data_IF_648752187219
#
_entry.id   IF_648752187219
#
_cell.length_a   1.000
_cell.length_b   1.000
_cell.length_c   1.000
_cell.angle_alpha   90.00
_cell.angle_beta   90.00
_cell.angle_gamma   90.00
#
_symmetry.space_group_name_H-M   'P 1'
#
loop_
_entity.id
_entity.type
_entity.pdbx_description
1 polymer ?
#
# COMPACT_ATOMS: atom_id res chain seq x y z
N UNK A 1 -6.06 -11.85 2.80
CA UNK A 1 -5.41 -10.46 2.33
C UNK A 1 -3.55 -10.79 3.04
N UNK A 2 -2.96 -10.23 2.35
CA UNK A 2 -1.08 -10.48 2.58
C UNK A 2 -1.19 -9.64 3.94
N UNK A 3 -0.21 -9.52 4.75
CA UNK A 3 0.15 -8.58 5.89
C UNK A 3 1.10 -7.76 4.67
N UNK A 4 1.52 -6.78 5.76
CA UNK A 4 2.37 -5.68 5.15
C UNK A 4 3.37 -6.52 5.36
N UNK A 5 4.56 -7.18 6.18
CA UNK A 5 6.02 -8.34 6.07
C UNK A 5 5.71 -9.20 5.01
N UNK A 6 4.22 -9.96 4.67
CA UNK A 6 4.51 -10.71 3.54
C UNK A 6 4.45 -10.02 2.45
N UNK A 7 3.82 -9.18 2.18
CA UNK A 7 4.25 -8.17 1.27
C UNK A 7 5.40 -7.68 0.52
N UNK A 8 6.16 -7.39 2.02
CA UNK A 8 7.41 -7.15 1.79
C UNK A 8 8.33 -8.11 1.38
N UNK A 9 8.35 -9.30 1.85
CA UNK A 9 9.15 -11.00 1.84
C UNK A 9 8.89 -11.13 0.38
N UNK A 10 7.61 -11.18 -0.35
CA UNK A 10 7.69 -11.42 -1.31
C UNK A 10 8.00 -10.50 -2.63
N UNK A 11 8.13 -9.17 -2.14
CA UNK A 11 8.68 -8.35 -3.44
C UNK A 11 10.74 -8.53 -3.20
N UNK A 12 11.24 -9.17 -1.96
CA UNK A 12 12.64 -9.37 -1.76
C UNK A 12 13.22 -11.13 -2.78
N UNK A 13 11.74 -11.74 -2.64
CA UNK A 13 11.53 -13.09 -3.40
C UNK A 13 12.79 -13.95 -3.04
N UNK A 14 13.74 -14.45 -3.90
CA UNK A 14 14.92 -14.96 -2.99
C UNK A 14 15.90 -14.35 -2.69
N UNK A 15 15.78 -13.15 -2.48
CA UNK A 15 17.27 -12.38 -1.37
C UNK A 15 16.32 -12.37 0.02
N UNK A 16 15.16 -12.76 0.25
CA UNK A 16 14.87 -12.53 1.64
C UNK A 16 15.35 -12.95 2.62
N UNK A 17 15.94 -13.90 2.70
CA UNK A 17 16.91 -14.64 3.47
C UNK A 17 18.36 -13.81 3.73
N UNK A 18 19.05 -13.24 2.83
CA UNK A 18 19.96 -12.11 2.67
C UNK A 18 19.27 -11.12 3.36
N UNK A 19 18.07 -10.79 2.85
CA UNK A 19 17.77 -8.70 3.17
C UNK A 19 16.94 -8.95 5.05
N UNK A 20 16.38 -9.92 5.20
CA UNK A 20 15.75 -10.59 6.23
C UNK A 20 15.91 -9.61 7.80
N UNK A 21 17.91 -10.16 8.29
CA UNK A 21 18.36 -9.74 8.77
C UNK A 21 18.94 -8.10 9.06
N UNK A 22 18.53 -7.12 7.46
CA UNK A 22 18.78 -5.88 7.45
C UNK A 22 17.63 -5.02 7.12
N UNK A 23 16.27 -5.85 6.74
CA UNK A 23 15.22 -4.91 6.80
C UNK A 23 14.85 -4.12 7.45
N UNK A 24 14.00 -2.93 7.40
CA UNK A 24 13.31 -2.61 7.91
C UNK A 24 11.94 -2.88 8.12
N UNK A 25 10.66 -1.87 8.78
CA UNK A 25 9.22 -2.25 8.75
C UNK A 25 8.66 -1.93 7.44
N UNK A 26 9.26 -0.91 6.46
CA UNK A 26 8.88 -0.48 5.17
C UNK A 26 9.91 -1.48 3.87
N UNK A 27 10.57 -2.06 4.14
CA UNK A 27 11.03 -2.96 3.15
C UNK A 27 13.06 -2.69 3.02
N UNK A 28 13.15 -1.65 3.52
CA UNK A 28 14.49 -0.76 3.29
C UNK A 28 15.74 -2.02 3.90
N UNK A 29 16.67 -1.97 3.48
CA UNK A 29 18.05 -2.90 3.62
C UNK A 29 19.43 -1.62 3.63
N UNK A 30 19.40 -1.69 5.17
CA UNK A 30 20.60 -0.84 5.13
C UNK A 30 22.14 -1.19 5.52
N UNK A 31 22.85 -0.89 4.79
CA UNK A 31 24.30 -1.88 4.44
C UNK A 31 24.63 -2.50 3.23
N UNK A 32 25.74 -2.54 3.01
CA UNK A 32 26.62 -3.02 1.87
C UNK A 32 26.48 -4.49 1.76
N UNK A 33 25.36 -4.97 1.22
CA UNK A 33 25.47 -6.33 0.94
C UNK A 33 25.11 -6.73 -0.99
N UNK A 34 25.98 -7.05 -1.55
CA UNK A 34 26.10 -7.90 -2.81
C UNK A 34 25.27 -8.88 -3.17
N UNK A 35 24.23 -8.31 -4.43
CA UNK A 35 23.06 -9.20 -5.10
C UNK A 35 23.09 -9.14 -6.25
N UNK A 36 22.49 -10.55 -6.99
CA UNK A 36 22.84 -10.31 -8.47
C UNK A 36 21.18 -9.40 -8.44
N UNK A 37 21.22 -8.90 -9.45
CA UNK A 37 19.81 -7.75 -9.93
C UNK A 37 19.05 -8.42 -10.63
N UNK A 38 18.02 -9.53 -9.92
CA UNK A 38 16.88 -10.15 -10.69
C UNK A 38 15.64 -9.10 -10.23
N UNK A 39 15.73 -8.08 -9.48
CA UNK A 39 14.61 -7.23 -8.65
C UNK A 39 14.78 -5.99 -9.45
N UNK A 40 14.55 -4.73 -9.61
CA UNK A 40 14.42 -4.14 -9.81
C UNK A 40 14.38 -2.94 -8.44
N UNK A 41 15.32 -2.68 -8.12
CA UNK A 41 15.63 -1.67 -7.04
C UNK A 41 15.27 -0.43 -6.63
N UNK A 42 14.83 0.85 -5.79
CA UNK A 42 14.82 2.13 -5.49
C UNK A 42 15.96 2.30 -4.25
N UNK A 43 16.72 3.35 -4.76
CA UNK A 43 17.57 4.09 -3.48
C UNK A 43 17.36 5.21 -2.98
N UNK A 44 17.93 5.11 -1.86
CA UNK A 44 17.43 6.17 -0.99
C UNK A 44 18.58 6.60 -0.22
N UNK A 45 19.44 7.24 -0.73
CA UNK A 45 21.05 7.25 -0.25
C UNK A 45 22.39 6.33 -0.77
N UNK A 46 23.37 6.01 -0.22
CA UNK A 46 24.55 5.38 -0.59
C UNK A 46 24.46 3.65 -0.40
N UNK A 47 24.21 3.83 0.95
CA UNK A 47 23.61 2.45 0.96
C UNK A 47 22.07 1.69 1.60
N UNK A 48 21.32 2.36 0.79
CA UNK A 48 19.93 2.36 0.80
C UNK A 48 19.12 1.69 0.34
N UNK A 49 18.55 0.85 -0.43
CA UNK A 49 18.01 -0.16 -1.37
C UNK A 49 16.79 -0.57 -0.81
N UNK A 50 15.80 -0.92 -1.75
CA UNK A 50 14.30 -1.42 -1.34
C UNK A 50 13.70 -2.13 -3.13
N UNK A 51 13.09 -3.08 -2.88
CA UNK A 51 12.54 -3.19 -4.66
C UNK A 51 11.35 -2.02 -4.64
N UNK A 52 11.54 -1.91 -6.27
CA UNK A 52 10.78 -0.98 -6.69
C UNK A 52 9.11 -0.90 -6.36
N UNK A 53 8.84 -2.51 -6.22
CA UNK A 53 7.22 -2.66 -6.07
C UNK A 53 7.02 -2.50 -4.45
N UNK A 54 7.83 -1.84 -3.90
CA UNK A 54 7.25 -1.70 -2.51
C UNK A 54 7.10 -0.16 -2.24
N UNK A 55 7.16 0.76 -3.32
CA UNK A 55 7.28 1.75 -3.46
C UNK A 55 5.93 2.54 -2.95
N UNK A 56 5.66 3.21 -1.85
CA UNK A 56 4.16 3.50 -1.57
C UNK A 56 3.93 3.05 -0.06
N UNK A 57 4.29 1.85 -0.29
CA UNK A 57 4.05 0.97 1.17
C UNK A 57 4.06 1.51 2.54
N UNK A 58 5.41 2.30 2.57
CA UNK A 58 4.83 3.63 4.24
C UNK A 58 3.17 3.61 4.39
N UNK A 59 2.58 4.07 3.39
CA UNK A 59 1.21 4.53 3.63
C UNK A 59 0.03 4.15 2.81
N UNK A 60 0.89 3.10 2.57
CA UNK A 60 0.11 1.76 1.44
C UNK A 60 -0.89 3.02 0.38
N UNK A 61 -0.09 3.89 -0.01
CA UNK A 61 -0.53 4.50 -1.84
C UNK A 61 -1.61 5.35 -0.72
N UNK A 62 -1.92 6.15 0.42
CA UNK A 62 -2.60 6.40 1.06
C UNK A 62 -4.04 5.61 1.27
N UNK A 63 -4.22 4.08 1.18
CA UNK A 63 -5.40 3.44 1.42
C UNK A 63 -5.07 2.72 2.68
N UNK A 64 -6.68 3.28 3.13
CA UNK A 64 -6.52 2.80 4.58
C UNK A 64 -7.73 1.66 4.63
N UNK A 65 -7.09 0.72 5.22
CA UNK A 65 -7.87 -0.17 5.57
C UNK A 65 -8.90 -0.68 6.07
N UNK A 66 -10.45 -1.56 5.61
CA UNK A 66 -11.46 -1.58 6.22
C UNK A 66 -11.72 -2.65 6.42
N UNK A 67 -12.01 -2.89 7.88
CA UNK A 67 -12.33 -3.96 8.95
C UNK A 67 -13.71 -3.22 8.89
N UNK A 68 -14.96 -4.15 8.80
CA UNK A 68 -16.30 -4.16 8.73
C UNK A 68 -16.33 -2.66 8.72
N UNK A 69 -17.85 -2.49 8.95
CA UNK A 69 -18.25 -0.74 9.01
C UNK A 69 -18.05 0.09 9.32
N UNK A 70 -17.14 0.86 8.84
CA UNK A 70 -16.00 1.97 8.75
C UNK A 70 -16.70 3.58 9.43
N UNK A 71 -16.87 4.43 10.49
CA UNK A 71 -17.22 5.56 10.26
C UNK A 71 -16.44 6.27 10.06
N UNK A 72 -17.02 7.29 8.87
CA UNK A 72 -16.45 8.75 8.16
C UNK A 72 -16.79 9.66 8.67
N UNK A 73 -16.30 10.69 7.76
CA UNK A 73 -17.13 12.31 8.00
C UNK A 73 -17.94 11.65 6.12
N UNK A 74 -18.97 12.19 6.31
CA UNK A 74 -19.72 12.75 4.71
C UNK A 74 -18.89 12.88 3.92
N UNK A 75 -19.26 12.49 2.72
CA UNK A 75 -18.49 13.33 1.48
C UNK A 75 -17.97 11.88 0.18
N UNK A 76 -17.12 11.89 -0.66
CA UNK A 76 -16.56 11.66 -1.89
C UNK A 76 -15.52 10.70 -1.03
N UNK A 77 -15.21 9.15 -1.75
CA UNK A 77 -14.03 8.52 -1.33
C UNK A 77 -13.90 7.17 -2.23
N UNK A 78 -12.43 7.26 -2.54
CA UNK A 78 -12.11 5.98 -3.40
C UNK A 78 -12.47 5.36 -2.61
N UNK A 79 -12.95 3.74 -3.46
CA UNK A 79 -13.12 2.51 -2.44
C UNK A 79 -12.36 1.61 -3.63
N UNK A 80 -11.70 0.45 -2.67
CA UNK A 80 -10.78 -0.24 -3.50
C UNK A 80 -12.10 -1.93 -3.42
N UNK A 81 -12.51 -2.39 -4.27
CA UNK A 81 -13.88 -3.65 -4.20
C UNK A 81 -12.71 -4.67 -4.79
N UNK A 82 -13.05 -5.74 -3.68
CA UNK A 82 -12.06 -7.37 -4.00
C UNK A 82 -13.09 -8.22 -3.91
N UNK A 83 -13.59 -9.29 -4.92
CA UNK A 83 -14.30 -10.10 -4.96
C UNK A 83 -13.36 -11.83 -4.62
N UNK A 84 -13.42 -12.54 -3.64
CA UNK A 84 -12.40 -13.20 -3.51
C UNK A 84 -12.81 -14.47 -4.31
N UNK A 85 -14.14 -14.39 -4.57
CA UNK A 85 -14.79 -15.54 -5.54
C UNK A 85 -14.28 -15.73 -6.99
N UNK A 86 -14.29 -14.62 -7.17
CA UNK A 86 -14.02 -14.24 -9.03
C UNK A 86 -12.45 -13.85 -8.67
N UNK A 87 -11.75 -13.19 -7.49
CA UNK A 87 -10.50 -12.71 -7.88
C UNK A 87 -10.39 -11.42 -8.62
N UNK A 88 -11.40 -10.66 -8.78
CA UNK A 88 -11.81 -9.29 -9.18
C UNK A 88 -11.25 -8.01 -8.61
N UNK A 89 -10.45 -7.17 -8.97
CA UNK A 89 -10.57 -6.22 -8.44
C UNK A 89 -11.21 -4.60 -9.15
N UNK A 90 -11.73 -3.96 -8.25
CA UNK A 90 -12.28 -2.44 -9.04
C UNK A 90 -11.86 -1.54 -8.19
N UNK A 91 -11.99 -0.33 -8.41
CA UNK A 91 -11.98 0.97 -7.95
C UNK A 91 -13.19 1.56 -8.16
N UNK A 92 -13.72 2.30 -7.07
CA UNK A 92 -14.82 2.68 -7.68
C UNK A 92 -15.04 4.21 -6.78
N UNK A 93 -15.84 5.49 -7.27
CA UNK A 93 -16.48 6.54 -5.97
C UNK A 93 -17.45 5.95 -5.53
N UNK A 94 -17.34 6.96 -4.15
CA UNK A 94 -19.07 6.49 -3.76
C UNK A 94 -19.12 7.80 -2.78
N UNK A 95 -20.06 7.99 -2.57
CA UNK A 95 -20.45 9.34 -1.74
C UNK A 95 -21.28 8.95 -0.04
N UNK A 96 -20.89 9.30 0.81
CA UNK A 96 -21.31 8.80 1.81
C UNK A 96 -22.27 10.04 2.29
N UNK A 97 -22.75 9.33 3.07
CA UNK A 97 -24.22 10.52 3.02
C UNK A 97 -24.97 9.75 4.59
N UNK A 98 -24.15 9.16 5.15
CA UNK A 98 -24.64 8.74 6.89
C UNK A 98 -23.61 8.20 7.14
N UNK A 99 -21.96 8.97 7.08
CA UNK A 99 -21.19 8.43 7.56
C UNK A 99 -20.70 7.16 8.20
N UNK A 100 -20.79 6.36 7.45
CA UNK A 100 -20.44 5.18 7.49
C UNK A 100 -20.16 4.41 5.69
N UNK A 101 -18.68 4.04 5.51
CA UNK A 101 -18.86 2.87 4.50
C UNK A 101 -19.08 1.72 4.93
N UNK A 102 -20.03 1.31 4.19
CA UNK A 102 -20.75 -0.27 4.06
C UNK A 102 -20.71 -0.46 2.63
N UNK A 103 -19.63 -1.44 1.59
CA UNK A 103 -19.75 -2.06 0.96
C UNK A 103 -19.07 -3.61 1.09
N UNK A 104 -20.00 -4.19 0.92
CA UNK A 104 -19.57 -6.04 0.70
C UNK A 104 -18.40 -6.07 0.46
N UNK A 105 -17.84 -5.61 -0.46
CA UNK A 105 -16.19 -6.09 -1.17
C UNK A 105 -15.02 -5.23 -1.16
N UNK A 106 -15.59 -3.98 -0.33
CA UNK A 106 -14.77 -3.27 0.51
C UNK A 106 -13.35 -3.56 1.21
N UNK A 107 -11.89 -3.37 0.72
CA UNK A 107 -11.30 -3.78 1.63
C UNK A 107 -10.35 -2.16 2.21
N UNK A 108 -10.42 -1.17 1.30
CA UNK A 108 -9.80 -0.02 1.33
C UNK A 108 -10.20 0.92 1.11
N UNK A 109 -10.44 2.48 1.71
CA UNK A 109 -10.64 3.44 1.01
C UNK A 109 -9.65 4.50 1.18
N UNK A 110 -9.89 6.05 0.43
CA UNK A 110 -9.17 6.73 0.81
C UNK A 110 -10.04 8.09 0.60
N UNK A 111 -9.85 9.46 0.89
CA UNK A 111 -10.41 10.63 0.95
C UNK A 111 -10.05 11.13 -0.20
N UNK A 112 -11.38 11.36 -0.98
CA UNK A 112 -11.02 12.48 -2.05
C UNK A 112 -10.57 13.93 -1.67
N UNK A 113 -9.61 14.43 -2.07
CA UNK A 113 -9.24 15.58 -1.43
C UNK A 113 -9.55 16.52 -2.26
N UNK A 114 -10.03 17.70 -2.07
CA UNK A 114 -10.43 18.46 -2.95
C UNK A 114 -8.71 19.44 -2.76
N UNK A 115 -8.34 20.21 -4.37
CA UNK A 115 -7.23 21.12 -4.29
C UNK A 115 -7.33 21.92 -3.73
N UNK A 116 -6.23 22.64 -3.52
CA UNK A 116 -6.43 23.98 -2.82
C UNK A 116 -6.45 24.62 -4.01
N UNK A 117 -6.96 25.98 -3.76
CA UNK A 117 -7.16 26.79 -5.01
C UNK A 117 -5.89 27.62 -4.87
N UNK A 118 -5.17 28.49 -6.39
CA UNK A 118 -4.25 28.85 -6.55
C UNK A 118 -4.54 30.33 -5.28
N UNK A 119 -3.06 30.24 -5.34
CA UNK A 119 -3.09 31.39 -4.07
C UNK A 119 -2.65 32.83 -5.41
N UNK A 120 -2.46 32.71 -6.79
CA UNK A 120 -2.43 33.53 -7.81
C UNK A 120 -2.80 33.18 -8.57
#
# INVERSE_FOLDING_TARGET
MKTKQEVIQEAWGEYWDKAKPYVDENGWVYGNFEFEHSVELELEGYDVIRPKSLQGIETNNHWISIDGNIKVDNGKYWVRLFNPDTNIESFEVINVLHGVIDYYFATHYQPIIKPQAPIY
#
